data_IF_470934737637
#
_entry.id   IF_470934737637
#
_cell.length_a   1.000
_cell.length_b   1.000
_cell.length_c   1.000
_cell.angle_alpha   90.00
_cell.angle_beta   90.00
_cell.angle_gamma   90.00
#
_symmetry.space_group_name_H-M   'P 1'
#
loop_
_entity.id
_entity.type
_entity.pdbx_description
1 polymer ?
#
# COMPACT_ATOMS: atom_id res chain seq x y z
N UNK A 1 -12.36 -7.46 -23.63
CA UNK A 1 -12.89 -7.85 -22.46
C UNK A 1 -14.05 -7.03 -21.34
N UNK A 2 -14.74 -7.96 -21.01
CA UNK A 2 -16.04 -7.37 -20.43
C UNK A 2 -15.33 -6.29 -19.29
N UNK A 3 -16.34 -5.27 -19.25
CA UNK A 3 -16.00 -3.91 -17.89
C UNK A 3 -15.96 -4.69 -16.39
N UNK A 4 -17.10 -5.80 -16.46
CA UNK A 4 -17.05 -6.62 -15.29
C UNK A 4 -15.90 -7.55 -15.18
N UNK A 5 -15.29 -8.06 -15.89
CA UNK A 5 -14.05 -8.78 -15.79
C UNK A 5 -12.72 -8.01 -14.91
N UNK A 6 -12.38 -6.77 -16.46
CA UNK A 6 -11.71 -6.06 -15.51
C UNK A 6 -11.58 -5.48 -14.36
N UNK A 7 -13.09 -4.88 -13.73
CA UNK A 7 -13.01 -4.93 -12.08
C UNK A 7 -13.23 -5.89 -11.44
N UNK A 8 -13.81 -7.01 -11.59
CA UNK A 8 -12.72 -8.40 -10.76
C UNK A 8 -11.58 -8.30 -10.91
N UNK A 9 -10.89 -8.14 -11.60
CA UNK A 9 -9.14 -8.28 -11.80
C UNK A 9 -8.89 -7.02 -10.90
N UNK A 10 -9.24 -6.39 -10.87
CA UNK A 10 -9.12 -4.62 -10.04
C UNK A 10 -8.68 -5.42 -8.49
N UNK A 11 -10.06 -5.76 -8.91
CA UNK A 11 -10.84 -6.34 -7.03
C UNK A 11 -9.41 -7.34 -5.99
N UNK A 12 -9.32 -8.37 -7.28
CA UNK A 12 -8.19 -9.50 -6.77
C UNK A 12 -6.98 -8.77 -6.77
N UNK A 13 -6.33 -7.72 -7.71
CA UNK A 13 -5.21 -6.83 -7.18
C UNK A 13 -4.88 -6.27 -5.51
N UNK A 14 -6.30 -5.46 -5.53
CA UNK A 14 -6.76 -4.73 -4.05
C UNK A 14 -6.23 -5.29 -3.06
N UNK A 15 -6.83 -6.65 -2.91
CA UNK A 15 -6.36 -7.78 -2.04
C UNK A 15 -5.62 -8.74 -2.23
N UNK A 16 -4.79 -9.14 -3.29
CA UNK A 16 -3.06 -9.12 -2.50
C UNK A 16 -2.93 -7.87 -1.99
N UNK A 17 -2.43 -6.83 -2.79
CA UNK A 17 -2.14 -6.09 -2.36
C UNK A 17 -2.26 -5.57 -0.81
N UNK A 18 -3.72 -5.83 -0.19
CA UNK A 18 -4.44 -5.54 1.12
C UNK A 18 -3.14 -7.04 1.84
N UNK A 19 -3.19 -8.16 1.14
CA UNK A 19 -2.65 -9.25 2.03
C UNK A 19 -1.14 -8.99 1.93
N UNK A 20 -0.02 -8.55 1.00
CA UNK A 20 1.13 -7.63 1.03
C UNK A 20 1.42 -6.83 1.84
N UNK A 21 0.56 -5.61 2.55
CA UNK A 21 0.76 -4.96 3.48
C UNK A 21 0.25 -5.77 4.50
N UNK A 22 -0.55 -6.40 5.16
CA UNK A 22 -0.57 -6.97 6.27
C UNK A 22 0.64 -7.69 6.77
N UNK A 23 0.77 -8.60 5.64
CA UNK A 23 2.32 -9.39 5.51
C UNK A 23 3.85 -8.49 6.48
N UNK A 24 3.32 -7.21 5.51
CA UNK A 24 4.50 -6.55 5.98
C UNK A 24 4.96 -5.67 7.27
N UNK A 25 3.66 -6.26 7.99
CA UNK A 25 3.59 -5.79 9.74
C UNK A 25 4.87 -6.86 10.11
N UNK A 26 5.27 -7.95 9.76
CA UNK A 26 5.61 -8.63 10.61
C UNK A 26 7.04 -8.60 10.24
N UNK A 27 7.61 -7.49 9.44
CA UNK A 27 8.58 -7.60 8.84
C UNK A 27 9.70 -6.91 10.19
N UNK A 28 9.61 -5.63 10.84
CA UNK A 28 10.01 -5.37 12.05
C UNK A 28 10.25 -6.76 13.76
N UNK A 29 9.70 -7.54 13.09
CA UNK A 29 9.27 -8.33 14.38
C UNK A 29 10.64 -9.66 14.13
N UNK A 30 10.63 -10.26 12.78
CA UNK A 30 11.08 -11.37 11.75
C UNK A 30 12.74 -11.17 11.84
N UNK A 31 12.96 -9.62 11.19
CA UNK A 31 14.30 -8.87 11.18
C UNK A 31 15.24 -8.65 12.18
N UNK A 32 16.01 -9.68 12.58
CA UNK A 32 16.68 -8.62 14.06
C UNK A 32 17.82 -7.79 13.90
N UNK A 33 18.59 -8.50 12.49
CA UNK A 33 19.80 -7.15 12.27
C UNK A 33 19.71 -6.62 11.50
N UNK A 34 20.28 -5.26 11.41
CA UNK A 34 20.34 -3.59 11.12
C UNK A 34 20.65 -3.95 9.47
N UNK A 35 21.17 -4.36 9.19
CA UNK A 35 21.55 -4.40 7.54
C UNK A 35 20.46 -5.68 7.29
N UNK A 36 20.44 -6.79 7.40
CA UNK A 36 19.18 -7.35 7.12
C UNK A 36 17.65 -6.34 6.98
N UNK A 37 17.30 -5.35 8.00
CA UNK A 37 16.26 -4.69 8.10
C UNK A 37 15.92 -3.74 6.92
N UNK A 38 17.64 -3.14 6.94
CA UNK A 38 17.41 -2.02 5.55
C UNK A 38 17.42 -2.69 4.17
N UNK A 39 17.95 -4.11 4.01
CA UNK A 39 17.73 -4.84 2.96
C UNK A 39 15.76 -4.95 2.75
N UNK A 40 15.25 -5.63 3.94
CA UNK A 40 13.87 -6.01 3.82
C UNK A 40 12.97 -4.56 3.79
N UNK A 41 13.15 -3.93 4.54
CA UNK A 41 12.78 -2.51 3.59
C UNK A 41 12.88 -2.17 2.47
N UNK A 42 14.10 -2.23 1.72
CA UNK A 42 14.04 -2.19 0.56
C UNK A 42 13.21 -3.12 -0.44
N UNK A 43 13.54 -4.93 -0.27
CA UNK A 43 12.71 -5.48 -1.46
C UNK A 43 11.14 -5.53 -0.86
N UNK A 44 10.37 -4.84 0.23
CA UNK A 44 9.26 -4.47 0.28
C UNK A 44 8.30 -3.13 -0.33
N UNK A 45 9.76 -2.57 -0.30
CA UNK A 45 9.43 -1.26 -1.05
C UNK A 45 9.02 -1.55 -2.80
N UNK A 46 10.06 -2.10 -3.23
CA UNK A 46 10.07 -2.27 -4.80
C UNK A 46 8.64 -3.28 -5.32
N UNK A 47 8.57 -4.48 -4.04
CA UNK A 47 7.51 -5.32 -4.24
C UNK A 47 6.19 -3.92 -4.03
N UNK A 48 6.06 -3.54 -2.75
CA UNK A 48 4.89 -2.40 -2.60
C UNK A 48 4.50 -1.58 -4.12
N UNK A 49 5.24 -1.18 -4.17
CA UNK A 49 5.59 0.08 -5.45
C UNK A 49 5.06 -0.66 -6.76
N UNK A 50 5.27 -1.70 -6.83
CA UNK A 50 5.25 -2.52 -8.12
C UNK A 50 3.86 -3.00 -8.13
N UNK A 51 2.83 -3.71 -6.78
CA UNK A 51 1.76 -3.93 -6.74
C UNK A 51 0.58 -2.52 -6.65
N UNK A 52 1.50 -1.29 -6.17
CA UNK A 52 0.45 -0.10 -6.00
C UNK A 52 -0.21 0.28 -7.22
N UNK A 53 1.77 0.23 -8.16
CA UNK A 53 1.10 0.59 -9.51
C UNK A 53 0.20 -0.27 -10.73
N UNK A 54 0.36 -1.04 -10.04
CA UNK A 54 -0.66 -2.45 -11.15
C UNK A 54 -2.00 -2.25 -10.53
N UNK A 55 -2.49 -2.03 -9.10
CA UNK A 55 -3.44 -1.66 -8.78
C UNK A 55 -4.03 -0.07 -9.56
N UNK A 56 -3.51 0.85 -9.45
CA UNK A 56 -4.22 2.34 -9.96
C UNK A 56 -4.14 1.85 -11.24
N UNK A 57 -3.00 1.16 -11.99
CA UNK A 57 -2.96 0.84 -13.69
C UNK A 57 -4.40 0.39 -13.79
N UNK A 58 -4.55 -0.94 -13.11
CA UNK A 58 -6.26 -1.62 -13.70
C UNK A 58 -7.20 -0.70 -13.40
N UNK A 59 -7.01 0.17 -11.82
CA UNK A 59 -8.30 0.84 -11.48
C UNK A 59 -8.56 1.93 -13.08
N UNK A 60 -7.76 3.17 -13.29
CA UNK A 60 -7.66 3.95 -14.56
C UNK A 60 -8.06 2.98 -16.00
N UNK A 61 -7.40 2.06 -16.30
CA UNK A 61 -7.65 1.76 -17.69
C UNK A 61 -9.64 0.88 -17.24
N UNK A 62 -9.96 0.65 -16.00
CA UNK A 62 -11.30 0.30 -15.52
C UNK A 62 -12.07 1.53 -15.85
N UNK A 63 -12.02 2.64 -15.68
CA UNK A 63 -12.27 3.88 -15.46
C UNK A 63 -12.90 4.49 -16.61
N UNK A 64 -11.89 4.42 -17.49
CA UNK A 64 -11.82 4.78 -19.27
C UNK A 64 -12.18 3.70 -20.23
N UNK A 65 -12.12 2.28 -19.73
CA UNK A 65 -12.99 1.04 -20.90
C UNK A 65 -14.45 0.92 -20.32
N UNK A 66 -14.79 1.12 -19.37
CA UNK A 66 -16.45 1.34 -18.45
C UNK A 66 -17.00 2.35 -18.90
N UNK A 67 -16.27 3.71 -19.20
CA UNK A 67 -17.14 5.39 -18.83
C UNK A 67 -17.29 5.23 -17.69
N UNK A 68 -16.48 5.02 -16.85
CA UNK A 68 -17.18 5.13 -15.03
C UNK A 68 -17.18 6.25 -14.80
N UNK A 69 -17.14 7.40 -15.38
CA UNK A 69 -16.97 8.61 -15.28
C UNK A 69 -15.61 9.12 -13.90
N UNK A 70 -15.69 10.41 -13.47
CA UNK A 70 -14.97 10.52 -12.23
C UNK A 70 -15.93 10.99 -10.81
N UNK A 71 -16.65 10.05 -10.65
CA UNK A 71 -16.75 10.71 -9.39
C UNK A 71 -15.97 10.65 -8.21
N UNK A 72 -16.58 11.47 -7.25
CA UNK A 72 -15.76 11.49 -5.97
C UNK A 72 -14.60 10.01 -5.25
N UNK A 73 -15.71 9.06 -5.21
CA UNK A 73 -14.73 7.81 -5.18
C UNK A 73 -13.20 7.55 -5.66
N UNK A 74 -13.50 7.89 -6.88
CA UNK A 74 -12.69 7.70 -7.81
C UNK A 74 -11.43 8.38 -7.23
N UNK A 75 -11.92 9.21 -7.64
CA UNK A 75 -10.71 10.67 -7.13
C UNK A 75 -10.16 10.36 -5.65
N UNK A 76 -11.04 10.22 -4.85
CA UNK A 76 -10.56 9.77 -3.27
C UNK A 76 -9.68 8.63 -3.75
N UNK A 77 -9.70 7.17 -4.50
CA UNK A 77 -9.07 6.45 -4.34
C UNK A 77 -7.53 6.94 -5.03
N UNK A 78 -7.38 7.43 -6.10
CA UNK A 78 -5.93 8.19 -6.93
C UNK A 78 -5.50 8.62 -5.61
N UNK A 79 -6.07 9.29 -5.03
CA UNK A 79 -5.39 10.34 -3.67
C UNK A 79 -4.94 9.52 -2.99
N UNK A 80 -5.58 8.84 -2.56
CA UNK A 80 -5.00 7.62 -1.38
C UNK A 80 -3.88 6.55 -2.10
N UNK A 81 -3.87 6.36 -3.08
CA UNK A 81 -2.77 5.99 -3.89
C UNK A 81 -1.47 6.31 -3.48
N UNK A 82 -1.68 7.88 -4.48
CA UNK A 82 -0.53 8.74 -4.09
C UNK A 82 0.14 9.02 -2.74
N UNK A 83 -0.81 9.22 -1.56
CA UNK A 83 -0.70 9.00 -0.53
C UNK A 83 0.37 8.12 0.10
N UNK A 84 0.05 6.97 0.08
CA UNK A 84 0.22 5.81 0.02
C UNK A 84 1.73 5.82 -0.48
N UNK A 85 2.35 6.30 -1.65
CA UNK A 85 3.28 5.73 -2.52
C UNK A 85 3.99 6.87 -1.77
N UNK A 86 3.71 7.88 -1.09
CA UNK A 86 4.51 9.20 -0.83
C UNK A 86 5.14 8.57 0.47
N UNK A 87 4.11 8.35 1.33
CA UNK A 87 4.37 7.52 2.95
C UNK A 87 5.46 6.65 2.74
N UNK A 88 5.33 5.51 1.56
CA UNK A 88 6.25 4.48 1.22
C UNK A 88 7.86 5.00 1.25
N UNK A 89 8.02 5.58 0.22
CA UNK A 89 9.32 6.68 -0.14
C UNK A 89 9.68 6.97 0.74
N UNK A 90 9.26 7.90 1.51
CA UNK A 90 9.28 8.47 2.35
C UNK A 90 10.06 7.45 3.80
N UNK A 91 9.47 6.63 4.36
CA UNK A 91 9.67 5.42 4.79
C UNK A 91 10.75 4.98 4.97
N UNK A 92 10.92 3.93 3.50
CA UNK A 92 12.41 3.47 2.99
C UNK A 92 13.49 4.33 3.07
N UNK A 93 12.95 5.88 2.36
CA UNK A 93 14.24 6.72 2.63
C UNK A 93 15.17 7.00 4.41
N UNK A 94 13.84 7.20 5.19
CA UNK A 94 14.30 6.89 6.67
C UNK A 94 14.90 6.03 7.21
N UNK A 95 14.55 4.70 6.50
CA UNK A 95 15.24 3.27 7.30
C UNK A 95 17.12 3.48 6.41
N UNK A 96 16.49 3.96 4.86
CA UNK A 96 18.32 3.89 4.71
C UNK A 96 19.17 4.47 4.59
N UNK A 97 19.02 6.02 5.65
CA UNK A 97 19.72 6.96 5.89
C UNK A 97 19.71 7.00 7.24
N UNK A 98 18.92 6.22 8.55
CA UNK A 98 19.41 5.98 9.48
C UNK A 98 20.34 5.57 10.28
N UNK A 99 21.17 5.98 11.18
CA UNK A 99 22.46 5.03 11.95
C UNK A 99 21.66 3.97 12.35
N UNK A 100 21.40 2.72 11.67
CA UNK A 100 20.71 1.49 12.51
C UNK A 100 21.61 0.65 13.20
N UNK A 101 22.65 0.98 13.52
CA UNK A 101 23.91 0.39 14.98
C UNK A 101 23.95 1.16 15.84
N UNK A 102 23.21 2.02 16.21
CA UNK A 102 22.85 2.72 17.40
C UNK A 102 21.50 1.91 17.87
N UNK A 103 21.45 1.09 18.90
CA UNK A 103 20.15 0.35 19.21
C UNK A 103 18.74 1.11 19.71
N UNK A 104 18.69 2.63 20.30
CA UNK A 104 18.28 3.44 20.30
C UNK A 104 17.78 3.59 19.05
N UNK A 105 18.10 4.56 18.52
CA UNK A 105 17.73 4.24 17.00
C UNK A 105 16.75 3.28 15.99
N UNK A 106 17.73 1.93 15.98
CA UNK A 106 16.91 0.43 15.55
C UNK A 106 15.85 0.53 16.21
N UNK A 107 15.39 0.56 17.61
CA UNK A 107 14.52 0.40 18.04
C UNK A 107 13.13 1.59 17.45
N UNK A 108 13.50 2.82 17.59
CA UNK A 108 12.62 3.71 17.29
C UNK A 108 12.24 4.21 15.75
N UNK A 109 13.02 3.06 14.73
CA UNK A 109 12.96 2.99 13.31
C UNK A 109 11.64 2.27 13.31
N UNK A 110 12.79 0.78 13.77
CA UNK A 110 11.25 -0.12 13.77
C UNK A 110 9.83 0.13 14.43
N UNK A 111 9.75 0.80 15.30
CA UNK A 111 8.15 0.93 15.71
C UNK A 111 7.61 2.20 14.88
N UNK A 112 8.79 2.83 14.11
CA UNK A 112 8.19 3.87 13.16
C UNK A 112 7.87 3.03 11.71
N UNK A 113 8.69 2.27 11.68
CA UNK A 113 7.87 1.65 10.65
C UNK A 113 6.40 0.24 10.29
N UNK A 114 6.56 0.13 11.77
CA UNK A 114 5.32 -0.81 12.47
C UNK A 114 4.02 -0.19 12.42
N UNK A 115 4.42 1.33 12.46
CA UNK A 115 3.10 1.95 13.11
C UNK A 115 2.82 3.01 11.55
N UNK A 116 3.45 3.22 10.45
CA UNK A 116 3.37 3.48 9.38
C UNK A 116 2.48 2.13 7.91
N UNK A 117 3.17 1.15 8.82
CA UNK A 117 2.20 -0.21 7.75
C UNK A 117 0.93 0.01 8.52
N UNK A 118 0.87 -0.09 9.35
CA UNK A 118 -0.51 -0.14 10.35
C UNK A 118 -1.21 1.09 9.16
N UNK A 119 -0.88 2.09 9.03
CA UNK A 119 -2.03 3.36 8.76
C UNK A 119 -2.01 2.87 6.98
N UNK A 120 -0.69 2.11 6.36
CA UNK A 120 -0.98 1.97 5.13
C UNK A 120 -2.32 1.23 4.80
N UNK A 121 -2.19 0.32 5.89
CA UNK A 121 -3.56 -0.77 5.69
C UNK A 121 -5.08 -0.52 5.85
N UNK A 122 -5.03 0.23 7.14
CA UNK A 122 -5.96 0.83 7.39
C UNK A 122 -6.63 1.97 6.00
N UNK A 123 -5.45 2.84 5.94
CA UNK A 123 -6.01 3.41 3.87
C UNK A 123 -6.44 2.73 2.87
N UNK A 124 -5.89 1.48 2.78
CA UNK A 124 -6.50 0.46 2.29
C UNK A 124 -7.80 0.06 2.38
N UNK A 125 -8.04 -0.28 3.89
CA UNK A 125 -9.19 -1.12 4.01
C UNK A 125 -10.55 0.07 4.21
N UNK A 126 -10.33 0.81 4.79
CA UNK A 126 -11.30 2.34 4.49
C UNK A 126 -11.67 2.35 3.47
N UNK A 127 -11.05 2.02 2.27
CA UNK A 127 -11.48 2.83 0.83
C UNK A 127 -12.22 1.76 0.82
N UNK A 128 -12.10 -0.03 0.73
CA UNK A 128 -12.40 -1.27 0.51
C UNK A 128 -13.99 -1.00 0.83
N UNK A 129 -14.34 -0.85 1.90
CA UNK A 129 -15.28 -0.37 3.32
C UNK A 129 -16.10 0.68 2.71
N UNK A 130 -15.67 1.51 1.85
CA UNK A 130 -16.47 3.02 1.13
C UNK A 130 -17.03 2.30 0.07
N UNK A 131 -16.12 1.79 -0.57
CA UNK A 131 -16.49 1.00 -1.65
C UNK A 131 -17.90 0.33 -1.97
N UNK A 132 -17.68 -0.87 -1.08
CA UNK A 132 -18.82 -2.00 -0.95
C UNK A 132 -19.88 -1.05 -0.31
N UNK A 133 -20.10 -0.41 0.66
CA UNK A 133 -20.48 0.41 1.58
C UNK A 133 -21.52 1.03 -0.28
N UNK A 134 -20.64 1.55 -0.79
CA UNK A 134 -21.55 2.76 -1.98
C UNK A 134 -21.64 1.24 -3.21
N UNK A 135 -21.95 0.35 -3.30
CA UNK A 135 -22.07 -1.00 -4.09
C UNK A 135 -23.42 -1.15 -3.27
N UNK A 136 -23.54 -1.08 -2.26
CA UNK A 136 -24.90 -1.91 -1.04
C UNK A 136 -26.06 -0.61 -1.78
N UNK A 137 -25.35 0.29 -1.89
CA UNK A 137 -26.78 1.58 -2.10
C UNK A 137 -26.91 2.42 -0.47
N UNK A 138 -25.69 2.37 0.25
CA UNK A 138 -25.26 2.88 1.34
C UNK A 138 -24.41 4.52 1.50
#
# INVERSE_FOLDING_TARGET
MEVTQMLSGHSILVDIFLGFLVLGIVIPFIVKSPAGFKKASFVYTMIFQALATMVAFAGIVAVFTGDLGWPLTTILMMIIWAIMMFIEIKKHKFVKLANLENEGTFKVIKSAFFKISIVQVLLVVVMMVIMIMKANGQ
#
